data_IF_585739263184
#
_entry.id   IF_585739263184
#
_cell.length_a   1.000
_cell.length_b   1.000
_cell.length_c   1.000
_cell.angle_alpha   90.00
_cell.angle_beta   90.00
_cell.angle_gamma   90.00
#
_symmetry.space_group_name_H-M   'P 1'
#
loop_
_entity.id
_entity.type
_entity.pdbx_description
1 polymer ?
#
# COMPACT_ATOMS: atom_id res chain seq x y z
N UNK A 1 -8.67 3.58 -2.63
CA UNK A 1 -7.77 2.71 -2.39
C UNK A 1 -6.70 2.51 -3.34
N UNK A 2 -5.38 2.77 -3.43
CA UNK A 2 -4.74 3.11 -4.48
C UNK A 2 -4.65 1.34 -5.38
N UNK A 3 -4.60 1.59 -6.43
CA UNK A 3 -4.78 0.51 -7.31
C UNK A 3 -3.12 -0.02 -7.63
N UNK A 4 -3.18 -1.14 -8.07
CA UNK A 4 -1.57 -1.31 -8.54
C UNK A 4 -0.66 -0.49 -9.75
N UNK A 5 -1.37 0.11 -10.04
CA UNK A 5 -0.93 0.64 -11.50
C UNK A 5 -0.59 2.09 -10.98
N UNK A 6 -1.10 2.60 -10.31
CA UNK A 6 -1.06 4.04 -9.02
C UNK A 6 0.16 3.71 -8.43
N UNK A 7 0.07 2.53 -7.61
CA UNK A 7 1.41 2.23 -6.71
C UNK A 7 2.84 2.45 -7.50
N UNK A 8 2.32 0.93 -8.41
CA UNK A 8 3.87 1.18 -9.78
C UNK A 8 4.30 2.60 -10.09
N UNK A 9 3.20 3.26 -10.69
CA UNK A 9 3.47 4.56 -10.61
C UNK A 9 4.20 5.49 -9.66
N UNK A 10 3.85 5.50 -8.16
CA UNK A 10 4.54 6.64 -7.06
C UNK A 10 5.74 5.63 -6.95
N UNK A 11 6.03 4.44 -6.74
CA UNK A 11 7.14 3.50 -7.17
C UNK A 11 8.67 4.18 -7.56
N UNK A 12 7.99 4.00 -9.11
CA UNK A 12 8.90 4.79 -10.53
C UNK A 12 9.13 6.04 -10.08
N UNK A 13 8.26 6.80 -9.92
CA UNK A 13 8.47 8.33 -10.19
C UNK A 13 9.61 8.87 -8.57
N UNK A 14 8.98 7.93 -7.05
CA UNK A 14 9.82 8.25 -6.03
C UNK A 14 11.04 7.64 -6.24
N UNK A 15 11.50 6.85 -6.81
CA UNK A 15 13.05 5.91 -6.56
C UNK A 15 13.66 6.44 -7.95
N UNK A 16 12.61 7.00 -9.01
CA UNK A 16 13.42 7.34 -10.42
C UNK A 16 14.42 6.15 -11.14
N UNK A 17 13.82 5.16 -10.66
CA UNK A 17 14.26 3.59 -11.77
C UNK A 17 13.87 3.64 -12.84
N UNK A 18 13.20 4.92 -13.95
CA UNK A 18 12.62 4.78 -15.20
C UNK A 18 14.33 4.06 -16.00
N UNK A 19 15.23 4.56 -15.57
CA UNK A 19 16.36 4.94 -16.26
C UNK A 19 17.01 2.87 -16.94
N UNK A 20 16.55 2.25 -15.43
CA UNK A 20 16.89 1.04 -15.26
C UNK A 20 16.02 -0.22 -16.52
N UNK A 21 16.65 -1.67 -16.70
CA UNK A 21 16.37 -2.78 -17.48
C UNK A 21 14.84 -2.72 -16.99
N UNK A 22 13.69 -3.10 -17.46
CA UNK A 22 12.63 -3.24 -17.48
C UNK A 22 12.59 -4.85 -16.73
N UNK A 23 13.35 -5.30 -16.34
CA UNK A 23 13.37 -6.62 -15.47
C UNK A 23 13.80 -6.39 -14.13
N UNK A 24 14.38 -5.48 -14.41
CA UNK A 24 15.19 -4.91 -12.56
C UNK A 24 14.08 -3.97 -12.33
N UNK A 25 13.50 -2.74 -13.21
CA UNK A 25 12.46 -2.44 -12.40
C UNK A 25 11.55 -3.19 -11.94
N UNK A 26 10.63 -4.30 -12.69
CA UNK A 26 9.90 -5.35 -12.30
C UNK A 26 9.57 -6.09 -11.08
N UNK A 27 11.72 -6.42 -10.74
CA UNK A 27 11.42 -6.97 -10.04
C UNK A 27 11.12 -6.25 -8.24
N UNK A 28 11.99 -4.94 -8.76
CA UNK A 28 11.86 -3.80 -7.65
C UNK A 28 10.57 -3.30 -7.06
N UNK A 29 9.55 -3.19 -8.35
CA UNK A 29 8.36 -3.26 -8.31
C UNK A 29 7.43 -4.43 -7.31
N UNK A 30 7.99 -5.79 -7.77
CA UNK A 30 7.17 -6.86 -6.76
C UNK A 30 7.71 -6.65 -5.94
N UNK A 31 8.84 -6.63 -5.01
CA UNK A 31 9.22 -6.65 -3.98
C UNK A 31 8.42 -5.68 -2.39
N UNK A 32 8.81 -4.00 -3.34
CA UNK A 32 8.49 -2.96 -2.79
C UNK A 32 7.02 -2.80 -2.79
N UNK A 33 6.45 -3.02 -3.89
CA UNK A 33 4.71 -3.12 -4.04
C UNK A 33 4.28 -4.11 -2.54
N UNK A 34 4.66 -5.25 -2.49
CA UNK A 34 4.42 -6.42 -1.86
C UNK A 34 4.47 -6.29 -0.32
N UNK A 35 5.49 -5.55 -0.45
CA UNK A 35 5.85 -5.11 1.47
C UNK A 35 4.90 -3.68 1.37
N UNK A 36 4.80 -2.93 0.59
CA UNK A 36 4.23 -1.72 0.73
C UNK A 36 2.52 -1.93 1.10
N UNK A 37 1.96 -3.31 0.18
CA UNK A 37 0.80 -3.64 0.26
C UNK A 37 0.15 -4.55 1.75
N UNK A 38 1.40 -5.49 2.27
CA UNK A 38 1.38 -5.72 3.43
C UNK A 38 1.32 -5.03 4.47
N UNK A 39 1.99 -3.24 4.39
CA UNK A 39 2.32 -3.00 5.77
C UNK A 39 1.02 -1.92 5.91
N UNK A 40 0.20 -1.64 4.85
CA UNK A 40 -1.06 -1.05 4.72
C UNK A 40 -2.05 -2.10 4.93
N UNK A 41 -1.53 -3.12 4.91
CA UNK A 41 -3.02 -4.10 5.91
C UNK A 41 -2.77 -4.22 6.73
N UNK A 42 -1.49 -4.15 7.56
CA UNK A 42 -1.22 -4.06 9.16
C UNK A 42 -1.23 -3.06 10.04
N UNK A 43 -1.24 -1.90 9.36
CA UNK A 43 -1.77 -0.53 9.29
C UNK A 43 -2.54 -0.44 9.59
N UNK A 44 -4.03 -0.83 8.51
CA UNK A 44 -5.07 -0.44 8.62
C UNK A 44 -5.89 -1.62 9.77
N UNK A 45 -5.50 -3.15 10.02
CA UNK A 45 -5.92 -3.63 11.35
C UNK A 45 -5.83 -3.33 12.21
N UNK A 46 -4.61 -2.34 12.74
CA UNK A 46 -4.46 -1.64 13.68
C UNK A 46 -5.01 -0.39 14.04
N UNK A 47 -5.65 -0.20 12.90
CA UNK A 47 -6.88 1.23 13.15
C UNK A 47 -8.08 0.79 13.11
N UNK A 48 -8.17 0.05 12.92
CA UNK A 48 -9.92 -1.09 12.81
C UNK A 48 -10.03 -1.08 14.76
N UNK A 49 -11.41 -0.76 14.61
CA UNK A 49 -12.35 -0.38 16.07
C UNK A 49 -12.16 -2.72 15.82
N UNK A 50 -12.21 -3.01 17.10
CA UNK A 50 -12.07 -5.01 17.28
C UNK A 50 -13.63 -5.34 16.83
N UNK A 51 -14.73 -4.67 16.94
CA UNK A 51 -15.44 -4.79 16.58
C UNK A 51 -15.89 -4.78 14.64
N UNK A 52 -15.35 -3.95 14.13
CA UNK A 52 -15.39 -4.12 12.92
C UNK A 52 -14.43 -5.11 11.62
N UNK A 53 -13.28 -5.91 12.94
CA UNK A 53 -12.62 -6.82 11.98
C UNK A 53 -13.47 -8.24 11.34
N UNK A 54 -14.73 -8.56 11.99
CA UNK A 54 -15.18 -9.54 11.31
C UNK A 54 -16.25 -8.72 10.46
N UNK A 55 -16.28 -7.75 9.80
CA UNK A 55 -17.03 -7.19 8.76
C UNK A 55 -15.75 -6.90 7.88
N UNK A 56 -14.93 -6.64 8.38
CA UNK A 56 -13.29 -6.45 7.29
C UNK A 56 -13.33 -7.97 7.03
N UNK A 57 -13.28 -8.83 7.94
CA UNK A 57 -13.23 -9.94 7.26
C UNK A 57 -13.93 -10.73 5.79
N UNK A 58 -15.49 -10.31 5.56
CA UNK A 58 -16.69 -10.72 5.15
C UNK A 58 -16.50 -9.80 3.78
N UNK A 59 -16.00 -8.67 3.94
CA UNK A 59 -15.61 -7.88 2.99
C UNK A 59 -14.89 -8.48 2.19
N UNK A 60 -13.68 -8.61 2.67
CA UNK A 60 -13.01 -9.37 1.98
C UNK A 60 -12.99 -10.29 1.48
N UNK A 61 -13.41 -11.44 2.16
CA UNK A 61 -14.04 -12.71 1.12
C UNK A 61 -14.89 -12.51 0.00
N UNK A 62 -15.33 -11.26 -0.10
CA UNK A 62 -16.29 -11.34 -0.48
C UNK A 62 -15.40 -10.93 -2.14
N UNK A 63 -14.28 -10.01 -2.19
CA UNK A 63 -13.58 -9.33 -2.95
C UNK A 63 -14.12 -8.12 -3.72
N UNK A 64 -15.25 -7.39 -2.76
CA UNK A 64 -15.71 -6.24 -3.50
C UNK A 64 -14.68 -5.38 -2.92
N UNK A 65 -13.99 -4.36 -3.94
CA UNK A 65 -12.94 -3.61 -3.22
C UNK A 65 -13.61 -2.43 -2.94
N UNK A 66 -14.59 -2.15 -4.03
CA UNK A 66 -15.11 -0.49 -3.30
C UNK A 66 -15.90 -0.67 -2.01
N UNK A 67 -16.72 -1.79 -1.69
CA UNK A 67 -16.89 -1.72 -0.80
C UNK A 67 -16.32 -2.16 0.54
N UNK A 68 -14.96 -2.65 0.39
CA UNK A 68 -14.45 -2.07 1.07
C UNK A 68 -13.88 -1.25 1.71
N UNK A 69 -13.30 -0.28 0.42
CA UNK A 69 -13.06 1.39 0.32
C UNK A 69 -14.16 2.34 1.24
N UNK A 70 -15.24 1.71 0.96
CA UNK A 70 -16.09 2.66 1.54
C UNK A 70 -16.60 2.02 3.12
N UNK A 71 -16.33 0.61 3.47
CA UNK A 71 -16.24 0.43 5.04
C UNK A 71 -14.34 0.97 5.42
N UNK A 72 -13.57 0.84 5.23
CA UNK A 72 -12.70 1.24 5.52
C UNK A 72 -12.54 3.44 5.45
N UNK A 73 -12.57 3.62 4.66
CA UNK A 73 -12.89 5.10 5.14
C UNK A 73 -14.10 5.31 6.05
N UNK A 74 -15.26 4.39 6.30
CA UNK A 74 -16.30 5.09 7.47
C UNK A 74 -15.49 4.61 8.30
N UNK A 75 -14.76 4.06 9.15
CA UNK A 75 -14.19 3.18 10.20
C UNK A 75 -12.64 3.95 10.92
N UNK A 76 -12.42 4.16 9.54
CA UNK A 76 -11.05 5.00 10.08
C UNK A 76 -10.53 6.75 9.59
N UNK A 77 -10.71 7.33 10.77
CA UNK A 77 -10.68 8.65 10.39
C UNK A 77 -9.55 8.66 9.51
N UNK A 78 -9.35 9.82 8.06
CA UNK A 78 -7.67 10.09 7.60
C UNK A 78 -7.17 8.68 7.00
N UNK A 79 -8.09 8.00 6.55
CA UNK A 79 -7.70 6.43 5.89
C UNK A 79 -6.91 6.90 4.73
N UNK A 80 -6.81 7.55 3.82
CA UNK A 80 -6.58 8.02 2.62
C UNK A 80 -4.94 8.58 3.67
N UNK A 81 -4.84 9.27 3.90
CA UNK A 81 -3.86 9.91 4.72
C UNK A 81 -2.71 8.86 5.39
N UNK A 82 -3.23 7.56 6.27
CA UNK A 82 -2.58 6.63 6.71
C UNK A 82 -2.03 5.91 5.38
N UNK A 83 -2.75 5.69 4.14
CA UNK A 83 -2.10 4.88 2.82
C UNK A 83 -0.93 5.95 2.31
N UNK A 84 -1.35 7.13 2.47
CA UNK A 84 0.08 8.06 1.44
C UNK A 84 1.25 8.01 2.91
N UNK A 85 0.94 7.87 3.99
CA UNK A 85 1.84 7.74 5.02
C UNK A 85 2.96 6.49 4.91
N UNK A 86 1.88 5.52 4.90
CA UNK A 86 2.54 4.22 4.86
C UNK A 86 3.30 4.04 3.28
N UNK A 87 2.95 4.12 2.35
CA UNK A 87 3.64 3.94 0.92
C UNK A 87 4.89 4.96 0.87
N UNK A 88 4.85 6.28 1.28
CA UNK A 88 5.89 7.13 1.70
C UNK A 88 7.47 6.69 2.46
N UNK A 89 6.78 5.76 3.93
CA UNK A 89 7.69 5.69 4.65
C UNK A 89 8.52 4.33 4.52
N UNK A 90 7.40 3.47 3.38
CA UNK A 90 7.92 2.14 3.21
C UNK A 90 9.00 2.71 1.91
N UNK A 91 8.52 3.46 0.90
CA UNK A 91 9.34 3.67 0.09
C UNK A 91 10.94 4.94 0.77
N UNK A 92 10.79 5.15 1.28
CA UNK A 92 11.96 6.14 2.30
C UNK A 92 13.06 4.79 2.53
N UNK A 93 12.36 4.15 3.17
CA UNK A 93 13.01 3.02 4.06
C UNK A 93 13.86 1.76 3.39
N UNK A 94 13.30 1.55 2.25
CA UNK A 94 13.85 0.93 0.83
C UNK A 94 14.94 1.55 0.37
N UNK A 95 14.38 3.22 -0.20
CA UNK A 95 15.89 3.95 0.02
C UNK A 95 16.86 3.60 0.48
N UNK A 96 16.88 4.10 1.92
CA UNK A 96 18.05 3.72 2.52
C UNK A 96 18.74 2.39 2.87
N UNK A 97 17.89 1.47 2.49
CA UNK A 97 18.44 0.11 3.01
C UNK A 97 19.19 -0.49 1.58
N UNK A 98 18.66 0.26 0.67
CA UNK A 98 19.39 -0.14 -0.69
C UNK A 98 20.70 1.04 -1.16
N UNK A 99 20.69 2.21 -0.42
CA UNK A 99 22.06 3.42 -0.65
C UNK A 99 21.09 3.74 -2.07
N UNK A 100 19.59 3.75 -2.28
CA UNK A 100 19.37 5.00 -3.06
C UNK A 100 18.69 6.18 -2.93
N UNK A 101 19.34 7.27 -3.05
CA UNK A 101 19.56 8.21 -2.70
C UNK A 101 18.48 9.34 -3.90
#
# INVERSE_FOLDING_TARGET
>A
MVTKEELRQIILDDLKIGSLPLDAQDKILEKLGGNIIKRITLATLENLPEKARGEFDAISESGDQEKMQEFLKSQITNFEELIQKTIKFTINEFKELSGIK
#
